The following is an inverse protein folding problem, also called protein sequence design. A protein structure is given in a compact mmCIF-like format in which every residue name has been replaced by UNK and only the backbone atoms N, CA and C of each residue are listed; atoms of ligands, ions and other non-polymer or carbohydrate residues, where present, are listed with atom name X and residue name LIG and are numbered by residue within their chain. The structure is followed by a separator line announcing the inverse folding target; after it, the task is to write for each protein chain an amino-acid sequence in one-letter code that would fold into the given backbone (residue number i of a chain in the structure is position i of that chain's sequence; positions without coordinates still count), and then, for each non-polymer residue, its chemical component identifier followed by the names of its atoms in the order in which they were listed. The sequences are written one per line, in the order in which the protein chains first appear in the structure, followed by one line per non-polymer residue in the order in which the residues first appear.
data_IF_056709806631
#
_entry.id   IF_056709806631
#
_cell.length_a   1.000
_cell.length_b   1.000
_cell.length_c   1.000
_cell.angle_alpha   90.00
_cell.angle_beta   90.00
_cell.angle_gamma   90.00
#
_symmetry.space_group_name_H-M   'P 1'
#
loop_
_entity.id
_entity.type
_entity.pdbx_description
1 polymer ?
#
# COMPACT_ATOMS: atom_id res chain seq x y z
N UNK A 1 9.38 1.69 -20.05
CA UNK A 1 8.64 -0.36 -20.05
C UNK A 1 9.27 -0.96 -18.68
N UNK A 2 8.61 -1.17 -18.17
CA UNK A 2 8.84 -2.16 -17.29
C UNK A 2 9.81 -3.80 -17.56
N UNK A 3 9.85 -4.40 -16.60
CA UNK A 3 10.05 -6.12 -16.68
C UNK A 3 9.42 -7.07 -15.97
N UNK A 4 9.16 -7.79 -16.47
CA UNK A 4 8.73 -8.94 -15.49
C UNK A 4 9.41 -9.62 -14.30
N UNK A 5 8.87 -9.61 -13.75
CA UNK A 5 9.71 -10.68 -12.27
C UNK A 5 8.92 -11.62 -11.88
N UNK A 6 9.47 -12.92 -11.74
CA UNK A 6 9.07 -14.19 -11.63
C UNK A 6 9.52 -14.39 -10.33
N UNK A 7 9.20 -15.24 -9.32
CA UNK A 7 9.17 -15.38 -7.97
C UNK A 7 8.87 -16.71 -8.14
N UNK A 8 9.34 -17.78 -7.75
CA UNK A 8 9.20 -19.52 -7.93
C UNK A 8 9.38 -19.93 -6.36
N UNK A 9 9.02 -20.84 -5.88
CA UNK A 9 8.83 -21.64 -4.72
C UNK A 9 10.13 -20.87 -3.37
N UNK A 10 9.78 -19.63 -3.58
CA UNK A 10 11.17 -18.71 -2.61
C UNK A 10 10.88 -18.71 -1.06
N UNK A 11 11.52 -19.57 -0.67
CA UNK A 11 11.77 -19.96 1.09
C UNK A 11 13.02 -18.86 1.61
N UNK A 12 12.22 -18.35 2.91
CA UNK A 12 13.82 -17.19 3.52
C UNK A 12 13.55 -17.71 5.15
N UNK A 13 14.51 -18.03 5.97
CA UNK A 13 14.45 -18.20 7.52
C UNK A 13 15.75 -17.08 7.84
N UNK A 14 15.87 -16.96 9.16
CA UNK A 14 16.41 -16.46 10.15
C UNK A 14 17.20 -17.51 11.07
N UNK A 15 18.20 -18.11 10.71
CA UNK A 15 18.06 -19.32 12.08
C UNK A 15 17.32 -20.14 12.06
N UNK A 16 16.45 -20.34 13.05
CA UNK A 16 15.40 -21.32 13.10
C UNK A 16 13.88 -20.59 12.64
N UNK A 17 14.14 -19.17 12.65
CA UNK A 17 12.26 -18.54 12.40
C UNK A 17 12.36 -18.83 10.68
N UNK A 18 11.53 -19.19 10.30
CA UNK A 18 10.95 -19.26 8.63
C UNK A 18 10.15 -17.68 9.13
N UNK A 19 10.93 -17.17 7.60
CA UNK A 19 9.64 -15.71 7.49
C UNK A 19 8.55 -16.05 6.65
N UNK A 20 9.31 -16.69 5.46
CA UNK A 20 8.12 -17.11 4.78
C UNK A 20 8.57 -18.54 3.94
N UNK A 21 7.97 -19.39 3.50
CA UNK A 21 7.93 -20.96 2.69
C UNK A 21 6.98 -20.83 1.34
N UNK A 22 7.66 -21.70 0.26
CA UNK A 22 6.99 -21.30 -0.72
C UNK A 22 6.36 -20.49 -1.41
N UNK A 23 6.67 -19.18 -1.46
CA UNK A 23 6.28 -18.27 -2.41
C UNK A 23 6.51 -17.87 -3.81
N UNK A 24 5.39 -18.25 -4.45
CA UNK A 24 5.02 -18.13 -5.87
C UNK A 24 4.46 -16.77 -6.06
N UNK A 25 4.92 -15.94 -6.84
CA UNK A 25 4.12 -14.75 -7.57
C UNK A 25 4.99 -14.32 -9.20
N UNK A 26 4.32 -13.58 -9.67
CA UNK A 26 4.67 -13.10 -10.97
C UNK A 26 4.38 -11.92 -11.32
N UNK A 27 5.07 -10.21 -10.76
CA UNK A 27 4.82 -9.22 -11.21
C UNK A 27 5.20 -8.73 -12.41
N UNK A 28 3.52 -8.45 -13.26
CA UNK A 28 3.41 -8.58 -14.48
C UNK A 28 4.20 -7.12 -15.48
N UNK A 29 4.68 -6.79 -16.25
CA UNK A 29 5.57 -6.15 -17.07
C UNK A 29 4.86 -4.76 -16.84
N UNK A 30 5.33 -3.86 -16.49
CA UNK A 30 4.67 -1.90 -15.97
C UNK A 30 3.49 -2.06 -15.17
N UNK A 31 2.94 -3.23 -14.26
CA UNK A 31 1.87 -3.11 -13.70
C UNK A 31 2.10 -2.50 -12.40
N UNK A 32 1.21 -2.46 -11.46
CA UNK A 32 1.41 -1.85 -9.84
C UNK A 32 0.72 -3.12 -9.71
N UNK A 33 1.58 -3.85 -8.53
CA UNK A 33 1.07 -4.74 -7.69
C UNK A 33 1.31 -3.92 -6.12
N UNK A 34 0.70 -4.49 -5.30
CA UNK A 34 0.32 -3.89 -3.66
C UNK A 34 0.65 -5.72 -2.86
N UNK A 35 1.98 -5.63 -2.02
CA UNK A 35 1.98 -7.01 -0.98
C UNK A 35 1.51 -6.32 0.03
N UNK A 36 0.52 -6.50 0.55
CA UNK A 36 -0.43 -6.58 2.03
C UNK A 36 0.48 -7.10 3.01
N UNK A 37 0.00 -7.25 4.15
CA UNK A 37 0.62 -8.22 5.53
C UNK A 37 0.98 -7.43 6.42
N UNK A 38 0.39 -8.05 7.92
CA UNK A 38 0.84 -7.22 9.11
C UNK A 38 1.96 -6.72 9.21
N UNK A 39 2.28 -5.85 10.49
CA UNK A 39 3.46 -6.15 10.58
C UNK A 39 4.82 -6.84 11.07
N UNK A 40 5.80 -7.03 10.59
CA UNK A 40 6.69 -8.36 11.11
C UNK A 40 6.12 -9.34 10.55
N UNK A 41 5.38 -10.03 8.99
CA UNK A 41 5.42 -10.89 8.42
C UNK A 41 6.60 -10.50 7.02
N UNK A 42 7.33 -10.31 7.39
CA UNK A 42 8.24 -9.92 6.53
C UNK A 42 8.69 -9.04 4.77
N UNK A 43 7.99 -8.56 4.87
CA UNK A 43 7.71 -7.54 3.52
C UNK A 43 9.04 -6.74 2.98
N UNK A 44 9.67 -6.30 4.05
CA UNK A 44 10.66 -5.92 3.48
C UNK A 44 12.26 -6.51 3.27
N UNK A 45 11.52 -7.97 4.10
CA UNK A 45 13.07 -9.12 3.79
C UNK A 45 12.73 -9.29 2.29
N UNK A 46 11.32 -9.84 2.30
CA UNK A 46 11.23 -10.14 0.69
C UNK A 46 11.27 -9.04 -0.73
N UNK A 47 11.33 -7.66 0.03
CA UNK A 47 11.84 -6.78 -1.16
C UNK A 47 13.29 -7.01 -1.10
N UNK A 48 14.11 -7.09 -0.15
CA UNK A 48 15.84 -7.38 -0.19
C UNK A 48 15.73 -8.64 -0.85
N UNK A 49 15.10 -9.58 -0.78
CA UNK A 49 15.52 -10.32 -2.00
C UNK A 49 15.21 -10.64 -3.33
N UNK A 50 14.52 -10.00 -3.59
CA UNK A 50 13.81 -9.21 -5.27
C UNK A 50 15.37 -8.87 -5.88
N UNK A 51 15.86 -8.13 -4.75
CA UNK A 51 17.20 -7.48 -5.11
C UNK A 51 18.37 -7.94 -5.06
N UNK A 52 18.30 -8.51 -4.47
CA UNK A 52 19.70 -9.61 -4.25
C UNK A 52 20.08 -9.15 -3.18
N UNK A 53 19.88 -8.59 -2.37
CA UNK A 53 20.28 -8.25 -0.95
C UNK A 53 20.71 -9.47 0.13
N UNK A 54 19.60 -9.88 0.15
CA UNK A 54 19.72 -11.52 0.56
C UNK A 54 19.67 -12.38 -0.29
N UNK A 55 19.78 -13.59 0.48
CA UNK A 55 19.56 -14.80 -0.40
C UNK A 55 18.56 -15.78 0.01
N UNK A 56 17.58 -16.01 -0.46
CA UNK A 56 16.96 -17.34 -0.48
C UNK A 56 17.47 -18.67 -0.19
N UNK A 57 17.05 -18.85 0.63
CA UNK A 57 17.63 -20.69 1.09
C UNK A 57 17.21 -21.60 0.04
N UNK A 58 15.52 -21.07 -0.38
CA UNK A 58 14.98 -21.93 -1.98
C UNK A 58 14.48 -21.15 -2.68
N UNK A 59 14.21 -21.73 -3.65
CA UNK A 59 13.71 -20.64 -4.55
C UNK A 59 14.42 -20.01 -5.83
N UNK A 60 13.65 -19.67 -6.38
CA UNK A 60 14.74 -18.71 -7.23
C UNK A 60 13.75 -17.43 -7.98
N UNK A 61 14.49 -16.32 -8.21
CA UNK A 61 13.80 -14.82 -8.95
C UNK A 61 14.06 -15.02 -9.68
N UNK A 62 13.59 -14.84 -10.73
CA UNK A 62 13.95 -14.40 -12.46
C UNK A 62 13.36 -13.25 -13.27
N UNK A 63 14.42 -12.33 -13.32
CA UNK A 63 14.20 -10.84 -14.21
C UNK A 63 15.31 -11.31 -15.84
N UNK A 64 14.17 -11.41 -16.56
CA UNK A 64 14.78 -11.29 -18.27
C UNK A 64 15.41 -12.94 -18.43
N UNK A 65 14.74 -13.43 -18.02
CA UNK A 65 15.77 -15.15 -18.16
C UNK A 65 16.40 -15.36 -17.17
N UNK A 66 17.00 -14.13 -15.98
CA UNK A 66 18.17 -14.50 -15.20
C UNK A 66 17.51 -14.73 -13.96
N UNK A 67 18.28 -15.56 -13.84
CA UNK A 67 18.05 -16.13 -11.77
C UNK A 67 18.87 -15.55 -10.85
N UNK A 68 18.86 -14.88 -10.32
CA UNK A 68 19.28 -13.70 -9.28
C UNK A 68 19.86 -14.45 -7.98
N UNK A 69 19.45 -15.35 -7.72
CA UNK A 69 19.74 -16.70 -6.81
C UNK A 69 20.93 -17.26 -6.73
N UNK A 70 21.57 -17.12 -8.44
CA UNK A 70 22.49 -18.60 -9.13
C UNK A 70 23.65 -17.63 -9.60
N UNK A 71 22.96 -16.14 -9.75
CA UNK A 71 24.01 -15.34 -10.95
C UNK A 71 25.11 -15.10 -10.63
N UNK A 72 25.85 -15.04 -11.28
CA UNK A 72 27.60 -14.34 -11.03
C UNK A 72 27.58 -12.92 -10.62
N UNK A 73 28.39 -12.30 -9.34
CA UNK A 73 27.77 -11.15 -9.13
C UNK A 73 28.25 -10.02 -10.10
N UNK A 74 28.88 -10.09 -11.66
CA UNK A 74 29.07 -9.51 -12.20
C UNK A 74 27.43 -9.08 -12.89
N UNK A 75 26.32 -10.46 -13.44
CA UNK A 75 25.08 -9.91 -13.43
C UNK A 75 24.36 -9.51 -13.05
N UNK A 76 24.34 -9.97 -11.66
CA UNK A 76 23.65 -9.35 -10.74
C UNK A 76 24.22 -8.09 -10.31
N UNK A 77 25.25 -7.26 -10.55
CA UNK A 77 25.41 -5.70 -10.84
C UNK A 77 24.42 -5.15 -11.70
N UNK A 78 24.64 -6.08 -13.00
CA UNK A 78 23.83 -4.97 -13.96
C UNK A 78 22.02 -5.60 -13.94
N UNK A 79 21.92 -6.27 -13.50
CA UNK A 79 20.37 -6.73 -12.76
C UNK A 79 20.03 -5.40 -11.60
N UNK A 80 20.50 -5.18 -11.09
CA UNK A 80 20.40 -3.65 -9.71
C UNK A 80 20.00 -2.86 -10.33
N UNK A 81 20.84 -2.35 -11.22
CA UNK A 81 20.72 -0.96 -12.17
C UNK A 81 19.55 -0.67 -12.94
N UNK A 82 18.62 -2.07 -13.13
CA UNK A 82 17.25 -2.11 -13.66
C UNK A 82 15.98 -1.30 -12.26
N UNK A 83 16.82 -1.58 -11.35
CA UNK A 83 16.00 -1.32 -10.10
C UNK A 83 16.25 -0.10 -9.39
N UNK A 84 14.84 0.69 -9.08
CA UNK A 84 14.90 2.06 -8.29
C UNK A 84 14.39 1.42 -6.72
N UNK A 85 14.79 1.47 -5.62
CA UNK A 85 13.83 1.28 -4.46
C UNK A 85 13.89 2.56 -3.82
N UNK A 86 13.09 2.83 -2.99
CA UNK A 86 12.32 3.46 -2.16
C UNK A 86 12.24 2.63 -0.36
N UNK A 87 13.12 3.07 -0.02
CA UNK A 87 13.33 2.90 1.51
C UNK A 87 12.09 3.43 2.28
N UNK A 88 11.77 2.37 3.44
CA UNK A 88 11.06 3.19 4.32
C UNK A 88 10.98 4.84 4.82
N UNK A 89 12.36 5.00 5.22
CA UNK A 89 12.46 6.19 5.55
C UNK A 89 13.22 7.43 4.39
N UNK A 90 13.69 6.76 3.40
CA UNK A 90 13.84 7.10 2.24
C UNK A 90 15.51 6.55 1.77
N UNK A 91 16.11 6.86 3.15
CA UNK A 91 17.66 6.08 3.40
C UNK A 91 18.74 7.39 2.55
N UNK A 92 18.31 8.26 2.67
CA UNK A 92 18.95 9.41 1.99
C UNK A 92 20.36 9.80 2.85
N UNK A 93 21.49 10.22 2.15
CA UNK A 93 22.75 10.30 3.12
C UNK A 93 22.67 11.71 3.77
N UNK A 94 22.68 11.39 4.69
CA UNK A 94 22.50 12.83 6.39
C UNK A 94 23.74 13.77 5.71
N UNK A 95 25.04 13.69 5.27
CA UNK A 95 25.73 14.58 5.41
C UNK A 95 25.53 15.36 3.81
N UNK A 96 24.48 15.00 2.75
CA UNK A 96 24.86 15.49 1.62
C UNK A 96 23.45 16.08 1.52
N UNK A 97 23.31 16.99 0.34
CA UNK A 97 22.04 18.03 -0.08
C UNK A 97 21.33 16.84 -0.66
N UNK A 98 19.79 17.78 -1.10
CA UNK A 98 19.01 16.54 -1.95
C UNK A 98 19.51 16.60 -3.61
N UNK A 99 20.47 17.12 -4.11
CA UNK A 99 20.76 17.04 -5.41
C UNK A 99 22.02 16.25 -5.46
N UNK A 100 22.80 16.01 -4.57
CA UNK A 100 23.86 15.05 -4.42
C UNK A 100 23.61 13.87 -4.27
N UNK A 101 22.34 13.70 -3.06
CA UNK A 101 21.73 12.18 -3.21
C UNK A 101 21.00 11.33 -4.28
N UNK A 102 20.45 12.54 -4.89
CA UNK A 102 20.04 12.08 -6.25
C UNK A 102 20.96 11.78 -7.77
N UNK A 103 22.10 12.73 -7.41
CA UNK A 103 22.90 12.55 -8.26
C UNK A 103 23.96 11.27 -8.30
N UNK A 104 23.96 10.77 -6.96
CA UNK A 104 25.12 9.98 -6.37
C UNK A 104 24.65 8.56 -7.17
N UNK A 105 23.56 7.98 -7.80
CA UNK A 105 23.81 6.84 -8.83
C UNK A 105 24.47 7.26 -10.05
N UNK A 106 24.12 8.03 -10.28
CA UNK A 106 24.88 8.57 -11.75
C UNK A 106 26.23 8.49 -11.65
N UNK A 107 27.06 9.40 -10.89
CA UNK A 107 28.18 9.53 -10.36
C UNK A 107 29.00 8.07 -10.11
N UNK A 108 27.98 7.55 -9.68
CA UNK A 108 28.79 5.93 -9.20
C UNK A 108 28.73 4.60 -10.67
N UNK A 109 27.28 5.31 -11.36
CA UNK A 109 27.23 3.73 -12.34
C UNK A 109 27.26 4.67 -13.60
N UNK A 110 27.61 6.11 -14.20
CA UNK A 110 27.47 6.13 -15.42
C UNK A 110 29.04 7.29 -15.79
N UNK A 111 29.28 7.24 -16.89
CA UNK A 111 30.56 8.28 -17.00
C UNK A 111 30.05 9.72 -17.92
N UNK A 112 28.72 10.27 -16.86
CA UNK A 112 27.84 11.39 -18.00
C UNK A 112 28.97 12.54 -17.16
N UNK A 113 28.63 13.15 -17.97
CA UNK A 113 29.29 15.01 -17.81
C UNK A 113 28.33 15.52 -16.65
N UNK A 114 28.98 16.14 -15.66
CA UNK A 114 28.08 17.00 -14.36
C UNK A 114 27.11 18.02 -14.93
N UNK A 115 26.94 18.27 -16.15
CA UNK A 115 26.15 18.96 -16.90
C UNK A 115 24.96 18.07 -16.96
N UNK A 116 25.43 17.03 -17.79
CA UNK A 116 24.12 15.93 -17.91
C UNK A 116 23.86 14.82 -16.70
N UNK A 117 24.76 15.27 -15.62
CA UNK A 117 23.89 14.37 -14.34
C UNK A 117 22.77 15.78 -14.15
N UNK A 118 23.17 17.29 -13.80
CA UNK A 118 22.54 17.99 -13.35
C UNK A 118 21.10 18.36 -13.53
N UNK A 119 20.80 18.15 -15.85
CA UNK A 119 20.03 18.09 -16.48
C UNK A 119 18.97 16.74 -16.05
N UNK A 120 19.69 15.82 -15.41
CA UNK A 120 18.52 14.40 -15.64
C UNK A 120 18.39 14.63 -14.02
N UNK A 121 19.13 15.29 -12.75
CA UNK A 121 18.69 15.29 -11.56
C UNK A 121 17.66 16.56 -11.32
N UNK A 122 18.05 17.29 -11.81
CA UNK A 122 16.70 18.49 -12.19
C UNK A 122 15.51 17.78 -12.36
N UNK A 123 15.48 17.26 -13.77
CA UNK A 123 14.17 16.00 -14.00
C UNK A 123 13.20 15.47 -13.15
N UNK A 124 14.67 14.74 -12.63
CA UNK A 124 13.81 13.52 -11.54
C UNK A 124 13.04 14.54 -10.06
N UNK A 125 13.99 15.32 -10.07
CA UNK A 125 13.56 16.34 -8.88
C UNK A 125 12.17 17.10 -8.91
N UNK A 126 12.07 17.65 -10.26
CA UNK A 126 10.84 18.08 -10.75
C UNK A 126 9.72 17.46 -10.91
N UNK A 127 9.98 15.97 -11.35
CA UNK A 127 9.22 14.67 -11.35
C UNK A 127 8.16 14.73 -10.19
N UNK A 128 9.07 14.59 -8.73
CA UNK A 128 8.27 14.45 -7.68
C UNK A 128 7.91 15.57 -6.85
N UNK A 129 7.93 16.88 -7.33
CA UNK A 129 7.44 18.31 -6.96
C UNK A 129 8.35 18.84 -6.29
N UNK A 130 9.80 18.18 -6.12
CA UNK A 130 10.34 19.05 -5.11
C UNK A 130 11.34 20.04 -5.93
N UNK A 131 11.59 20.84 -6.83
CA UNK A 131 12.02 22.15 -6.80
C UNK A 131 12.14 23.16 -5.83
N UNK A 132 13.39 23.60 -5.71
CA UNK A 132 13.90 24.80 -4.62
C UNK A 132 14.02 24.38 -3.31
N UNK A 133 13.99 23.38 -3.26
CA UNK A 133 14.66 21.90 -2.20
C UNK A 133 15.62 21.35 -2.51
N UNK A 134 16.85 21.47 -4.24
CA UNK A 134 17.99 20.43 -4.42
C UNK A 134 18.79 21.11 -3.32
N UNK A 135 19.26 22.13 -3.06
CA UNK A 135 20.26 22.76 -2.08
C UNK A 135 20.37 22.03 -0.31
N UNK A 136 18.81 21.85 -0.11
CA UNK A 136 18.71 21.50 1.32
C UNK A 136 19.14 20.27 1.90
N UNK A 137 19.33 19.51 2.91
CA UNK A 137 19.83 18.47 3.79
C UNK A 137 18.62 17.98 3.86
N UNK A 138 18.50 16.03 4.14
CA UNK A 138 17.61 15.47 4.78
C UNK A 138 16.39 15.74 5.83
N UNK A 139 17.68 16.51 6.99
CA UNK A 139 17.06 17.05 8.26
C UNK A 139 16.31 18.32 8.22
N UNK A 140 16.26 19.32 6.90
CA UNK A 140 15.59 20.15 7.15
C UNK A 140 14.82 20.41 5.95
N UNK A 141 14.01 18.57 5.83
CA UNK A 141 12.57 18.52 4.85
C UNK A 141 11.92 17.77 5.69
N UNK A 142 10.93 18.16 5.41
CA UNK A 142 9.94 17.05 6.13
C UNK A 142 9.40 15.82 5.61
N UNK A 143 9.15 14.78 6.13
CA UNK A 143 9.09 13.10 6.07
C UNK A 143 8.23 12.99 4.75
N UNK A 144 7.61 13.61 4.51
CA UNK A 144 6.78 13.72 2.83
C UNK A 144 8.08 14.14 1.88
N UNK A 145 8.62 15.14 2.25
CA UNK A 145 9.86 15.49 1.39
C UNK A 145 10.65 14.57 1.11
N UNK A 146 11.26 13.58 2.54
CA UNK A 146 12.41 13.25 2.15
C UNK A 146 11.99 11.86 1.53
N UNK A 147 10.90 10.98 1.82
CA UNK A 147 10.16 10.18 0.47
C UNK A 147 10.45 10.41 -0.74
N UNK A 148 9.54 11.90 -0.86
CA UNK A 148 9.75 11.72 -2.50
C UNK A 148 11.14 11.95 -2.91
N UNK A 149 12.46 12.83 -2.01
CA UNK A 149 13.39 12.59 -2.61
C UNK A 149 14.44 11.38 -3.00
N UNK A 150 13.71 10.99 -1.85
CA UNK A 150 14.38 8.95 -1.99
C UNK A 150 13.61 8.53 -2.95
N UNK A 151 12.49 8.92 -4.03
CA UNK A 151 11.84 8.59 -5.11
C UNK A 151 12.74 8.94 -5.85
N UNK A 152 12.97 10.31 -6.09
CA UNK A 152 13.36 11.07 -7.05
C UNK A 152 14.77 10.65 -7.11
N UNK A 153 16.15 9.97 -6.53
CA UNK A 153 16.88 9.05 -5.98
C UNK A 153 16.65 7.93 -6.86
N UNK A 154 16.27 7.18 -6.49
CA UNK A 154 15.48 5.66 -7.53
C UNK A 154 15.07 5.72 -8.43
N UNK A 155 14.30 6.87 -9.19
CA UNK A 155 14.20 7.08 -10.44
C UNK A 155 15.28 7.81 -11.45
N UNK A 156 16.49 8.13 -10.90
CA UNK A 156 17.29 8.64 -11.70
C UNK A 156 18.12 7.66 -12.78
N UNK A 157 18.14 6.40 -12.23
CA UNK A 157 18.81 5.34 -14.02
C UNK A 157 17.72 5.16 -14.63
N UNK A 158 16.68 5.82 -14.79
CA UNK A 158 15.35 5.23 -15.47
C UNK A 158 14.94 3.87 -15.09
N UNK A 159 14.78 3.26 -13.48
CA UNK A 159 14.65 1.70 -13.35
C UNK A 159 13.56 1.32 -14.19
N UNK A 160 13.59 0.00 -14.43
CA UNK A 160 12.40 -0.68 -15.26
C UNK A 160 11.55 -1.21 -14.04
N UNK A 161 12.40 -1.45 -12.51
CA UNK A 161 11.17 -2.17 -11.71
C UNK A 161 11.19 -0.81 -10.34
N UNK A 162 10.21 -0.47 -9.56
CA UNK A 162 10.44 -0.05 -8.88
C UNK A 162 9.66 -0.62 -7.29
N UNK A 163 10.38 -0.44 -6.36
CA UNK A 163 10.40 -1.32 -5.27
C UNK A 163 10.35 -0.05 -4.05
N UNK A 164 9.08 0.04 -3.49
CA UNK A 164 8.60 0.83 -2.24
C UNK A 164 8.27 -0.28 -1.00
N UNK A 165 9.64 -0.02 0.02
CA UNK A 165 9.11 -0.48 1.34
C UNK A 165 8.42 0.42 2.08
N UNK A 166 6.92 0.90 2.51
CA UNK A 166 6.64 0.94 3.36
C UNK A 166 6.40 2.89 3.27
N UNK A 167 6.02 3.39 1.87
CA UNK A 167 6.13 4.44 1.37
C UNK A 167 5.23 5.43 2.23
N UNK A 168 4.04 5.24 2.78
CA UNK A 168 3.15 5.72 3.21
C UNK A 168 3.57 5.77 4.67
N UNK A 169 4.51 5.07 5.77
CA UNK A 169 4.64 5.03 6.67
C UNK A 169 5.16 6.56 7.75
N UNK A 170 4.47 7.32 9.01
CA UNK A 170 4.53 8.26 9.34
C UNK A 170 4.23 9.03 8.40
N UNK A 171 3.54 9.70 7.57
CA UNK A 171 2.97 10.26 7.07
C UNK A 171 1.34 10.31 7.38
N UNK A 172 0.69 11.85 7.44
CA UNK A 172 -1.33 11.85 7.17
C UNK A 172 -1.37 11.22 5.69
N UNK A 173 -3.27 11.37 6.33
CA UNK A 173 -3.52 10.40 4.78
C UNK A 173 -3.42 11.06 3.68
N UNK A 174 -3.65 12.61 3.69
CA UNK A 174 -3.56 13.49 2.70
C UNK A 174 -2.45 13.40 2.07
N UNK A 175 -0.94 13.67 2.79
CA UNK A 175 0.18 13.07 2.31
C UNK A 175 -0.15 12.04 1.42
N UNK A 176 -0.33 10.88 2.16
CA UNK A 176 -0.82 9.65 1.53
C UNK A 176 -1.04 9.53 0.48
N UNK A 177 -2.27 10.22 -0.10
CA UNK A 177 -3.01 10.34 -0.80
C UNK A 177 -2.23 10.99 -2.45
N UNK A 178 -1.40 12.13 -2.26
CA UNK A 178 -0.25 12.72 -2.66
C UNK A 178 0.69 11.56 -3.38
N UNK A 179 1.17 11.23 -2.63
CA UNK A 179 2.13 9.68 -2.35
C UNK A 179 1.47 8.66 -3.49
N UNK A 180 0.37 8.22 -3.51
CA UNK A 180 -0.38 7.36 -4.54
C UNK A 180 -0.58 8.11 -5.72
N UNK A 181 -0.55 9.24 -5.76
CA UNK A 181 -1.13 9.83 -6.91
C UNK A 181 0.08 9.83 -7.46
N UNK A 182 1.27 10.45 -7.03
CA UNK A 182 2.48 10.53 -7.67
C UNK A 182 3.11 9.57 -7.96
N UNK A 183 2.67 7.51 -7.65
CA UNK A 183 3.11 6.85 -7.72
C UNK A 183 2.60 6.26 -9.09
N UNK A 184 1.01 6.16 -9.22
CA UNK A 184 0.46 6.34 -10.13
C UNK A 184 0.67 7.48 -11.52
N UNK A 185 0.72 8.43 -11.40
CA UNK A 185 1.49 8.94 -12.44
C UNK A 185 2.95 8.80 -12.80
N UNK A 186 3.64 8.06 -12.00
CA UNK A 186 5.22 8.10 -12.58
C UNK A 186 4.95 6.78 -13.27
N UNK A 187 3.74 5.66 -13.07
CA UNK A 187 3.64 4.86 -13.46
C UNK A 187 3.31 4.98 -14.96
N UNK A 188 2.35 5.62 -15.74
CA UNK A 188 1.85 6.71 -16.52
C UNK A 188 3.07 7.16 -17.44
N UNK A 189 3.94 7.83 -17.09
CA UNK A 189 4.61 8.51 -17.70
C UNK A 189 5.96 7.19 -18.00
N UNK A 190 6.47 6.44 -17.36
CA UNK A 190 7.76 5.70 -17.63
C UNK A 190 7.38 4.01 -17.82
N UNK A 191 6.52 3.59 -17.58
CA UNK A 191 5.66 2.45 -17.45
C UNK A 191 6.33 1.45 -16.58
N UNK A 192 7.46 1.61 -15.62
CA UNK A 192 7.52 0.87 -14.65
C UNK A 192 7.09 -0.26 -14.13
N UNK A 193 7.91 -1.36 -13.64
CA UNK A 193 6.40 -2.53 -12.73
C UNK A 193 6.74 -1.78 -11.49
N UNK A 194 6.06 -2.44 -10.57
CA UNK A 194 5.96 -1.27 -9.66
C UNK A 194 5.43 -2.23 -8.56
N UNK A 195 6.52 -2.44 -7.31
CA UNK A 195 5.43 -3.12 -6.32
C UNK A 195 5.48 -2.25 -4.78
N UNK A 196 4.71 -2.70 -4.28
CA UNK A 196 4.14 -1.39 -3.20
C UNK A 196 4.52 -2.10 -2.22
N UNK A 197 4.95 -2.95 -1.30
CA UNK A 197 4.75 -3.20 0.12
C UNK A 197 4.17 -1.72 1.41
N UNK A 198 3.07 -2.52 1.74
CA UNK A 198 2.51 -1.50 2.75
C UNK A 198 1.45 -2.30 3.90
N UNK A 199 1.14 -1.81 4.73
CA UNK A 199 -0.22 -2.09 5.47
C UNK A 199 -1.42 -1.13 5.35
N UNK A 200 -1.13 -0.31 4.68
CA UNK A 200 -2.35 0.86 4.63
C UNK A 200 -3.35 -0.11 3.54
N UNK A 201 -4.95 -0.12 3.90
CA UNK A 201 -5.88 -0.40 3.16
C UNK A 201 -6.33 0.54 2.62
N UNK A 202 -6.23 1.62 2.12
CA UNK A 202 -6.47 2.70 1.22
C UNK A 202 -5.82 2.74 0.19
N UNK A 203 -4.45 2.56 0.15
CA UNK A 203 -3.45 2.70 -0.35
C UNK A 203 -3.62 0.86 -1.45
N UNK A 204 -4.38 -0.04 -0.54
CA UNK A 204 -4.33 -1.58 -1.37
C UNK A 204 -5.18 -1.13 -2.16
N UNK A 205 -6.12 -0.77 -1.78
CA UNK A 205 -7.76 -0.51 -2.33
C UNK A 205 -7.92 0.45 -3.83
N UNK A 206 -7.01 1.00 -3.51
CA UNK A 206 -6.79 2.49 -4.74
C UNK A 206 -6.11 2.91 -5.43
N UNK A 207 -4.87 1.93 -5.27
CA UNK A 207 -3.35 2.08 -6.49
C UNK A 207 -3.11 0.86 -6.97
N UNK A 208 -3.44 -0.48 -6.72
CA UNK A 208 -2.48 -1.81 -7.53
C UNK A 208 -3.71 -2.03 -8.71
N UNK A 209 -2.88 -2.72 -9.64
CA UNK A 209 -3.51 -3.72 -10.83
C UNK A 209 -3.88 -4.79 -9.74
N UNK A 210 -2.38 -5.56 -8.99
CA UNK A 210 -2.46 -6.96 -8.86
C UNK A 210 -2.34 -7.10 -6.88
N UNK A 211 -2.87 -7.06 -6.50
CA UNK A 211 -3.43 -7.08 -4.88
C UNK A 211 -2.41 -9.07 -4.23
N UNK A 212 -1.60 -8.73 -3.53
CA UNK A 212 -1.55 -9.98 -2.81
C UNK A 212 -1.38 -9.91 -1.27
N UNK A 213 -1.23 -10.93 -0.67
CA UNK A 213 -1.34 -10.75 1.16
C UNK A 213 -0.90 -11.84 1.38
N UNK A 214 0.71 -11.50 2.61
CA UNK A 214 1.48 -11.85 3.23
C UNK A 214 0.65 -12.33 4.92
N UNK A 215 0.64 -13.71 5.09
CA UNK A 215 0.45 -13.91 6.23
C UNK A 215 1.05 -15.63 7.25
N UNK A 216 1.12 -15.43 8.19
CA UNK A 216 1.39 -16.67 8.49
C UNK A 216 2.97 -17.46 7.58
N UNK A 217 3.41 -16.55 7.30
CA UNK A 217 5.34 -17.28 6.72
C UNK A 217 4.44 -17.84 5.22
N UNK A 218 3.20 -17.18 4.83
CA UNK A 218 2.75 -18.03 2.81
C UNK A 218 2.47 -16.74 2.65
N UNK A 219 2.45 -16.89 1.22
CA UNK A 219 1.56 -16.06 0.55
C UNK A 219 0.22 -17.04 0.35
N UNK A 220 -0.82 -15.75 1.27
CA UNK A 220 -2.13 -16.45 1.26
C UNK A 220 -2.58 -16.11 0.07
N UNK A 221 -2.54 -14.94 -0.94
CA UNK A 221 -2.87 -14.66 -1.87
C UNK A 221 -2.25 -13.23 -2.85
N UNK A 222 -2.64 -13.54 -4.16
CA UNK A 222 -1.89 -12.91 -4.92
C UNK A 222 -2.75 -12.82 -6.17
N UNK A 223 -2.92 -11.74 -7.01
CA UNK A 223 -3.61 -12.02 -8.25
C UNK A 223 -4.24 -10.52 -8.55
N UNK A 224 -5.12 -10.54 -9.80
CA UNK A 224 -6.17 -9.51 -10.00
C UNK A 224 -6.68 -8.89 -8.36
N UNK A 225 -6.11 -7.48 -8.24
CA UNK A 225 -6.95 -6.57 -7.03
C UNK A 225 -8.41 -7.10 -6.51
N UNK A 226 -9.12 -7.63 -7.69
CA UNK A 226 -10.80 -8.30 -7.21
C UNK A 226 -10.80 -9.08 -6.72
N UNK A 227 -9.75 -10.29 -6.44
CA UNK A 227 -9.79 -11.34 -6.06
C UNK A 227 -9.45 -11.23 -4.67
N UNK A 228 -8.53 -10.13 -4.16
CA UNK A 228 -8.44 -9.72 -2.52
C UNK A 228 -9.51 -8.98 -1.87
N UNK A 229 -10.07 -8.29 -2.76
CA UNK A 229 -11.22 -7.14 -2.54
C UNK A 229 -12.87 -7.79 -2.60
N UNK A 230 -12.84 -8.90 -3.18
CA UNK A 230 -13.97 -9.55 -3.16
C UNK A 230 -13.84 -11.16 -2.29
N UNK A 231 -12.39 -11.39 -1.80
CA UNK A 231 -12.38 -12.36 -0.97
C UNK A 231 -13.01 -12.32 0.20
N UNK A 232 -14.00 -13.52 0.69
CA UNK A 232 -14.33 -14.40 1.66
C UNK A 232 -13.39 -14.77 2.49
N UNK A 233 -12.47 -15.19 2.29
CA UNK A 233 -10.72 -15.05 3.48
C UNK A 233 -10.96 -14.76 4.52
N UNK A 234 -10.98 -15.28 5.63
CA UNK A 234 -11.33 -14.73 6.97
C UNK A 234 -10.28 -13.68 7.59
N UNK A 235 -8.51 -13.63 7.37
CA UNK A 235 -7.55 -13.01 7.27
C UNK A 235 -7.64 -12.11 6.02
N UNK A 236 -8.22 -11.76 5.03
CA UNK A 236 -8.12 -11.08 4.01
C UNK A 236 -9.51 -10.16 4.53
N UNK A 237 -11.00 -10.57 5.07
CA UNK A 237 -11.54 -9.97 4.95
C UNK A 237 -11.22 -9.17 6.47
N UNK A 238 -10.67 -9.47 7.69
CA UNK A 238 -10.47 -8.72 8.97
C UNK A 238 -9.46 -8.01 8.81
N UNK A 239 -8.40 -8.30 7.53
CA UNK A 239 -7.40 -7.05 7.49
C UNK A 239 -7.98 -5.60 6.68
N UNK A 240 -8.69 -6.23 5.49
CA UNK A 240 -9.21 -5.05 4.61
C UNK A 240 -10.36 -4.90 5.67
N UNK A 241 -11.14 -4.87 6.02
CA UNK A 241 -12.36 -4.17 7.32
C UNK A 241 -11.55 -3.28 8.35
N UNK A 242 -10.45 -3.61 8.59
CA UNK A 242 -10.03 -3.23 10.13
C UNK A 242 -10.39 -3.85 11.23
N UNK A 243 -11.20 -5.05 11.17
CA UNK A 243 -12.10 -5.37 12.03
C UNK A 243 -10.73 -6.09 13.42
N UNK A 244 -11.24 -6.32 14.72
CA UNK A 244 -10.32 -6.56 15.81
C UNK A 244 -10.77 -8.17 15.34
N UNK A 245 -11.90 -8.62 15.46
CA UNK A 245 -12.30 -10.13 15.28
C UNK A 245 -11.79 -10.72 13.72
N UNK A 246 -10.82 -11.73 14.19
CA UNK A 246 -10.22 -12.62 12.97
C UNK A 246 -9.45 -13.30 13.40
N UNK A 247 -8.54 -14.04 12.12
CA UNK A 247 -7.25 -14.63 12.70
C UNK A 247 -6.48 -13.84 13.07
N UNK A 248 -6.01 -12.73 12.79
CA UNK A 248 -5.06 -11.53 13.06
C UNK A 248 -4.77 -11.13 14.50
N UNK A 249 -4.19 -11.49 15.00
CA UNK A 249 -3.42 -11.31 16.56
C UNK A 249 -2.52 -9.83 17.22
N UNK A 250 -2.62 -9.54 18.02
CA UNK A 250 -1.51 -8.12 18.34
C UNK A 250 -0.24 -8.76 17.96
N UNK A 251 0.15 -9.59 18.36
CA UNK A 251 1.62 -10.47 18.05
C UNK A 251 1.79 -11.28 16.55
N UNK A 252 1.55 -12.32 16.29
CA UNK A 252 0.96 -12.48 14.87
C UNK A 252 -0.55 -13.12 14.70
N UNK A 253 -0.44 -14.13 15.64
CA UNK A 253 -1.83 -14.72 15.80
C UNK A 253 -2.58 -14.62 16.85
N UNK A 254 -3.89 -14.87 16.76
CA UNK A 254 -4.62 -15.11 17.65
C UNK A 254 -4.54 -17.20 18.43
N UNK A 255 -4.72 -17.36 19.47
CA UNK A 255 -4.91 -18.72 19.75
C UNK A 255 -6.99 -18.85 19.96
N UNK A 256 -6.98 -20.34 19.53
CA UNK A 256 -8.45 -20.30 19.25
C UNK A 256 -9.40 -19.98 20.93
N UNK A 257 -8.39 -19.92 22.06
CA UNK A 257 -9.36 -19.68 22.74
C UNK A 257 -9.14 -18.55 22.74
N UNK A 258 -9.28 -17.34 22.55
CA UNK A 258 -8.83 -15.81 22.31
C UNK A 258 -10.15 -15.66 21.52
N UNK A 259 -9.88 -16.20 19.79
CA UNK A 259 -11.03 -15.75 18.96
C UNK A 259 -12.38 -16.01 19.56
N UNK A 260 -12.81 -17.77 20.60
CA UNK A 260 -13.54 -17.31 20.93
C UNK A 260 -14.15 -17.27 21.95
N UNK A 261 -13.18 -16.42 22.91
CA UNK A 261 -13.31 -15.24 24.07
C UNK A 261 -13.76 -13.95 23.32
N UNK A 262 -13.28 -13.78 22.10
CA UNK A 262 -13.77 -12.14 21.24
C UNK A 262 -14.80 -12.61 20.90
N UNK A 263 -15.20 -13.54 20.07
CA UNK A 263 -16.27 -14.08 19.41
C UNK A 263 -17.56 -14.08 20.67
N UNK A 264 -17.47 -14.48 21.42
CA UNK A 264 -18.25 -14.60 22.75
C UNK A 264 -18.56 -13.12 23.82
N UNK A 265 -17.89 -12.10 23.17
CA UNK A 265 -18.24 -10.85 23.57
C UNK A 265 -18.76 -10.17 22.71
N UNK A 266 -18.65 -10.68 21.25
CA UNK A 266 -19.44 -10.31 19.90
C UNK A 266 -21.06 -10.64 20.03
N UNK A 267 -20.93 -11.34 20.20
CA UNK A 267 -22.40 -12.24 20.71
C UNK A 267 -23.25 -11.36 21.94
N UNK A 268 -22.32 -11.36 22.66
CA UNK A 268 -22.99 -10.80 24.03
C UNK A 268 -23.08 -8.79 23.49
N UNK A 269 -23.36 -9.00 22.55
CA UNK A 269 -23.35 -7.23 22.18
C UNK A 269 -22.36 -6.34 22.44
N UNK A 270 -20.66 -6.69 22.52
CA UNK A 270 -19.99 -5.90 22.77
C UNK A 270 -18.98 -5.59 21.48
N UNK A 271 -19.70 -4.00 21.12
CA UNK A 271 -19.13 -3.24 19.94
C UNK A 271 -17.26 -3.56 19.86
N UNK A 272 -16.57 -3.64 19.27
CA UNK A 272 -15.33 -3.86 18.95
C UNK A 272 -15.13 -2.16 18.50
N UNK A 273 -15.59 -1.50 17.68
CA UNK A 273 -15.43 -0.15 17.27
C UNK A 273 -15.15 -0.06 15.87
N UNK A 274 -15.34 -1.28 15.30
CA UNK A 274 -14.48 -1.61 13.83
C UNK A 274 -16.11 -0.75 13.37
N UNK A 275 -16.10 -0.19 11.93
CA UNK A 275 -17.13 -0.11 11.04
C UNK A 275 -17.68 -1.10 10.64
N UNK A 276 -19.39 -0.94 11.09
CA UNK A 276 -20.03 -2.42 10.72
C UNK A 276 -20.58 -2.13 9.03
N UNK A 277 -19.89 -0.95 8.38
CA UNK A 277 -20.06 -1.32 7.37
C UNK A 277 -19.17 -2.11 6.59
N UNK A 278 -19.16 -3.13 6.04
CA UNK A 278 -18.51 -4.13 5.52
C UNK A 278 -18.24 -3.67 3.95
N UNK A 279 -16.48 -3.37 4.05
CA UNK A 279 -15.86 -2.61 2.39
C UNK A 279 -15.49 -3.39 1.77
N UNK A 280 -16.30 -4.79 1.87
CA UNK A 280 -16.16 -5.23 0.47
C UNK A 280 -16.49 -4.90 -0.66
N UNK A 281 -15.47 -4.86 -2.21
CA UNK A 281 -16.04 -4.08 -3.45
C UNK A 281 -15.04 -3.80 -3.98
N UNK A 282 -15.33 -3.77 -5.35
CA UNK A 282 -13.93 -3.08 -6.06
C UNK A 282 -14.16 -1.64 -5.88
N UNK A 283 -13.28 -0.47 -5.08
CA UNK A 283 -13.40 1.08 -5.41
C UNK A 283 -12.98 1.09 -6.76
N UNK A 284 -13.27 2.47 -7.15
CA UNK A 284 -12.35 2.69 -8.74
C UNK A 284 -10.97 2.91 -8.21
N UNK A 285 -10.25 2.64 -9.19
CA UNK A 285 -9.00 2.65 -9.11
C UNK A 285 -8.16 4.29 -9.23
N UNK A 286 -7.07 5.02 -8.32
CA UNK A 286 -7.09 6.01 -9.18
C UNK A 286 -6.35 5.83 -10.69
N UNK A 287 -7.07 6.97 -11.07
CA UNK A 287 -6.32 7.34 -12.45
C UNK A 287 -5.30 8.43 -12.69
N UNK A 288 -4.25 8.51 -13.64
CA UNK A 288 -3.36 9.48 -13.78
C UNK A 288 -3.87 11.24 -13.61
N UNK A 289 -2.83 11.71 -13.21
CA UNK A 289 -3.27 13.27 -13.21
C UNK A 289 -3.68 14.07 -14.69
N UNK A 290 -4.50 14.66 -14.51
CA UNK A 290 -5.18 14.99 -16.41
C UNK A 290 -4.45 15.76 -17.18
N UNK A 291 -4.12 15.07 -18.52
CA UNK A 291 -2.69 15.61 -19.06
C UNK A 291 -2.12 15.18 -19.07
N UNK A 292 -1.51 14.12 -18.34
CA UNK A 292 -0.79 12.88 -18.22
C UNK A 292 -1.02 11.50 -19.29
N UNK A 293 0.09 10.92 -19.96
CA UNK A 293 -0.55 9.87 -20.74
C UNK A 293 -1.54 8.94 -20.13
N UNK A 294 -1.89 8.35 -20.56
CA UNK A 294 -2.86 6.46 -20.35
C UNK A 294 -1.92 5.56 -19.68
N UNK A 295 -2.25 5.09 -18.55
CA UNK A 295 -1.14 3.67 -18.23
C UNK A 295 -1.70 2.48 -19.33
N UNK A 296 0.07 2.69 -20.28
CA UNK A 296 -0.37 1.33 -21.03
C UNK A 296 -0.42 0.08 -20.23
N UNK A 297 0.23 -0.29 -19.18
CA UNK A 297 -0.35 -0.95 -18.04
C UNK A 297 -1.51 -1.29 -17.40
N UNK A 298 -2.71 -0.86 -17.53
CA UNK A 298 -3.89 -1.18 -17.49
C UNK A 298 -4.14 -2.17 -18.57
N UNK A 299 -4.03 -1.24 -20.01
CA UNK A 299 -4.39 -1.70 -20.82
C UNK A 299 -4.08 -3.35 -21.16
N UNK A 300 -2.67 -3.84 -21.08
CA UNK A 300 -2.37 -5.04 -20.64
C UNK A 300 -2.84 -5.51 -19.74
N UNK A 301 -3.39 -5.43 -18.25
CA UNK A 301 -3.61 -5.99 -17.40
C UNK A 301 -5.26 -6.19 -17.85
N UNK A 302 -6.08 -5.54 -18.52
CA UNK A 302 -6.87 -5.79 -19.27
C UNK A 302 -7.06 -7.06 -19.88
N UNK A 303 -6.34 -7.16 -21.13
CA UNK A 303 -6.16 -8.11 -21.94
C UNK A 303 -6.09 -9.74 -21.23
N UNK A 304 -5.03 -9.56 -20.32
CA UNK A 304 -4.81 -10.64 -19.15
C UNK A 304 -5.41 -10.89 -18.86
N UNK A 305 -5.92 -10.30 -17.53
CA UNK A 305 -7.46 -10.59 -16.77
C UNK A 305 -8.61 -11.22 -17.40
N UNK A 306 -8.94 -10.74 -18.55
CA UNK A 306 -9.91 -11.26 -19.86
C UNK A 306 -9.37 -12.61 -20.26
N UNK A 307 -8.41 -12.87 -20.33
CA UNK A 307 -8.01 -14.51 -20.53
C UNK A 307 -7.83 -15.11 -19.72
N UNK A 308 -7.66 -14.82 -18.04
CA UNK A 308 -8.03 -15.99 -17.30
C UNK A 308 -8.93 -15.60 -15.99
N UNK A 309 -10.32 -14.91 -16.52
CA UNK A 309 -11.65 -14.22 -16.16
C UNK A 309 -11.73 -15.89 -15.54
N UNK A 310 -12.44 -16.75 -16.65
CA UNK A 310 -12.70 -18.13 -15.98
C UNK A 310 -12.44 -18.96 -15.09
N UNK A 311 -10.79 -18.83 -14.67
CA UNK A 311 -10.43 -19.28 -13.50
C UNK A 311 -10.03 -18.48 -12.01
N UNK A 312 -10.81 -17.41 -12.35
CA UNK A 312 -10.80 -16.50 -11.21
C UNK A 312 -12.00 -16.81 -10.44
N UNK A 313 -12.63 -16.46 -8.68
CA UNK A 313 -13.33 -16.72 -7.78
C UNK A 313 -14.71 -16.06 -8.65
N UNK A 314 -15.94 -16.56 -8.66
CA UNK A 314 -17.11 -15.94 -9.05
C UNK A 314 -17.54 -14.37 -8.78
N UNK A 315 -16.95 -13.86 -7.11
CA UNK A 315 -17.17 -12.66 -6.79
C UNK A 315 -15.96 -12.08 -7.82
N UNK A 316 -15.22 -12.08 -7.78
CA UNK A 316 -13.81 -11.43 -8.56
C UNK A 316 -14.02 -11.91 -10.23
N UNK A 317 -14.74 -12.17 -10.59
CA UNK A 317 -15.56 -11.98 -11.87
C UNK A 317 -16.63 -10.81 -12.09
N UNK A 318 -17.35 -10.95 -11.15
CA UNK A 318 -18.38 -10.28 -11.28
C UNK A 318 -17.60 -9.09 -10.74
N UNK A 319 -17.21 -8.60 -10.30
CA UNK A 319 -16.60 -7.83 -9.64
C UNK A 319 -15.43 -6.73 -10.62
N UNK A 320 -15.15 -7.99 -11.18
CA UNK A 320 -14.43 -7.53 -12.61
C UNK A 320 -15.08 -6.76 -13.75
N UNK A 321 -16.21 -7.76 -14.37
CA UNK A 321 -16.89 -7.60 -15.35
C UNK A 321 -17.59 -5.88 -15.11
N UNK A 322 -18.11 -6.05 -13.79
CA UNK A 322 -19.14 -4.75 -13.38
C UNK A 322 -18.21 -3.52 -13.71
N UNK A 323 -16.80 -3.59 -13.16
CA UNK A 323 -15.79 -2.45 -13.70
C UNK A 323 -15.51 -2.05 -14.98
N UNK A 324 -16.05 -3.11 -15.63
CA UNK A 324 -15.84 -2.34 -17.66
C UNK A 324 -16.17 -1.53 -18.02
N UNK A 325 -15.91 -0.63 -18.85
CA UNK A 325 -16.53 0.21 -20.00
C UNK A 325 -17.72 -0.63 -20.97
N UNK A 326 -18.23 0.05 -21.54
CA UNK A 326 -19.46 -0.70 -22.13
C UNK A 326 -18.72 -1.26 -23.29
N UNK A 327 -17.62 -0.32 -24.22
CA UNK A 327 -17.27 -1.12 -25.13
C UNK A 327 -15.90 -2.11 -24.85
N UNK A 328 -16.16 -2.11 -23.66
CA UNK A 328 -14.90 -3.09 -23.26
C UNK A 328 -15.73 -5.09 -23.05
N UNK A 329 -17.08 -4.56 -22.40
CA UNK A 329 -17.69 -5.46 -22.17
C UNK A 329 -18.50 -6.26 -23.64
N UNK A 330 -18.61 -5.34 -24.18
CA UNK A 330 -19.14 -5.75 -25.95
C UNK A 330 -18.08 -6.82 -26.65
N UNK A 331 -16.59 -6.07 -26.48
CA UNK A 331 -15.50 -6.84 -26.96
C UNK A 331 -15.17 -8.32 -26.07
N UNK A 332 -15.01 -8.50 -25.17
CA UNK A 332 -14.90 -9.43 -23.98
C UNK A 332 -16.66 -10.53 -24.74
N UNK A 333 -17.68 -9.90 -24.59
CA UNK A 333 -18.96 -10.97 -24.85
C UNK A 333 -18.82 -11.17 -26.66
N UNK A 334 -17.69 -10.75 -27.23
CA UNK A 334 -17.99 -10.89 -28.65
C UNK A 334 -16.84 -12.20 -28.82
N UNK A 335 -15.24 -12.23 -27.91
CA UNK A 335 -14.38 -13.02 -27.95
C UNK A 335 -15.17 -14.40 -27.42
N UNK A 336 -16.09 -14.20 -26.03
CA UNK A 336 -15.93 -15.59 -25.60
C UNK A 336 -17.19 -16.02 -26.34
N UNK A 337 -17.97 -15.47 -27.20
CA UNK A 337 -18.96 -15.83 -28.12
C UNK A 337 -18.04 -16.54 -29.61
N UNK A 338 -16.91 -15.81 -29.60
CA UNK A 338 -16.10 -16.70 -30.48
C UNK A 338 -15.36 -18.06 -30.10
N UNK A 339 -14.99 -18.14 -28.79
CA UNK A 339 -14.41 -18.71 -28.11
C UNK A 339 -14.83 -20.13 -27.38
N UNK A 340 -15.81 -19.80 -26.67
CA UNK A 340 -16.63 -21.00 -26.02
C UNK A 340 -18.48 -21.09 -26.27
N UNK A 341 -18.47 -20.28 -27.50
CA UNK A 341 -20.52 -20.26 -27.86
C UNK A 341 -21.37 -19.72 -26.61
N UNK A 342 -20.88 -19.33 -25.54
CA UNK A 342 -22.07 -19.20 -24.75
C UNK A 342 -21.61 -17.71 -24.50
N UNK A 343 -23.14 -17.23 -24.72
CA UNK A 343 -23.10 -15.47 -24.20
C UNK A 343 -23.69 -15.53 -22.71
N UNK A 344 -23.16 -14.15 -21.85
CA UNK A 344 -24.15 -14.15 -20.76
C UNK A 344 -25.60 -13.36 -20.88
N UNK A 345 -26.06 -13.17 -19.81
CA UNK A 345 -26.94 -12.21 -19.93
C UNK A 345 -26.77 -10.91 -19.35
N UNK A 346 -27.90 -9.87 -19.79
CA UNK A 346 -27.02 -8.42 -19.88
C UNK A 346 -26.21 -7.30 -19.22
N UNK A 347 -25.21 -6.78 -19.82
CA UNK A 347 -24.33 -5.86 -19.00
C UNK A 347 -24.30 -4.85 -17.48
N UNK A 348 -23.87 -4.22 -17.70
CA UNK A 348 -23.55 -3.44 -16.16
C UNK A 348 -24.90 -2.82 -16.32
N UNK A 349 -25.86 -2.84 -15.70
CA UNK A 349 -27.09 -1.86 -15.63
C UNK A 349 -26.94 -0.76 -15.11
N UNK A 350 -27.41 0.45 -15.95
CA UNK A 350 -27.61 2.33 -14.86
C UNK A 350 -28.53 1.48 -13.87
N UNK A 351 -28.48 1.99 -12.71
CA UNK A 351 -29.17 2.01 -11.66
C UNK A 351 -30.06 2.77 -12.08
N UNK A 352 -30.84 2.23 -12.55
CA UNK A 352 -32.47 3.25 -12.53
C UNK A 352 -32.82 2.62 -11.12
N UNK A 353 -33.34 4.11 -10.98
CA UNK A 353 -34.12 4.60 -9.42
C UNK A 353 -35.54 3.40 -9.97
N UNK A 354 -35.52 2.60 -9.05
CA UNK A 354 -36.64 1.69 -8.86
C UNK A 354 -37.83 2.91 -7.81
N UNK A 355 -38.49 3.47 -8.66
CA UNK A 355 -39.55 4.44 -7.72
C UNK A 355 -40.66 3.53 -7.34
N UNK A 356 -40.72 2.50 -6.04
CA UNK A 356 -41.56 2.00 -5.71
C UNK A 356 -42.81 3.15 -5.83
N UNK A 357 -43.69 2.81 -6.78
CA UNK A 357 -45.30 2.99 -6.42
C UNK A 357 -46.30 2.55 -5.56
N UNK A 358 -46.07 3.40 -4.45
CA UNK A 358 -47.48 3.64 -3.39
C UNK A 358 -48.60 4.78 -4.11
N UNK A 359 -50.07 3.76 -3.80
CA UNK A 359 -50.58 4.37 -4.38
C UNK A 359 -50.91 5.34 -3.55
N UNK A 360 -51.28 6.77 -3.92
CA UNK A 360 -52.10 7.78 -3.27
C UNK A 360 -53.51 7.30 -2.49
N UNK A 361 -54.27 7.25 -1.73
CA UNK A 361 -55.87 7.62 -1.51
C UNK A 361 -55.73 8.84 -0.54
N UNK A 362 -56.02 9.71 -1.56
CA UNK A 362 -56.64 11.12 -1.01
C UNK A 362 -57.88 11.00 -0.27
N UNK A 363 -57.78 11.96 0.86
CA UNK A 363 -59.04 12.35 1.53
C UNK A 363 -58.39 13.69 1.86
N UNK A 364 -59.10 14.66 1.33
CA UNK A 364 -59.27 16.07 1.59
C UNK A 364 -59.99 16.56 2.70
N UNK A 365 -59.30 17.84 3.30
CA UNK A 365 -60.14 19.32 3.50
C UNK A 365 -58.83 20.06 4.02
N UNK A 366 -58.99 21.42 3.71
CA UNK A 366 -59.03 22.81 3.99
C UNK A 366 -57.86 23.65 4.93
N UNK A 367 -57.16 24.12 4.79
CA UNK A 367 -56.91 24.58 5.67
C UNK A 367 -58.08 26.30 5.55
N UNK A 368 -57.73 27.00 7.10
CA UNK A 368 -57.82 28.49 7.33
C UNK A 368 -56.88 29.14 8.13
N UNK A 369 -56.28 30.36 7.38
CA UNK A 369 -56.14 31.25 7.78
C UNK A 369 -55.26 31.58 9.46
N UNK A 370 -53.96 32.31 9.33
CA UNK A 370 -53.69 32.79 10.89
C UNK A 370 -54.13 34.14 10.96
N UNK A 371 -54.37 34.74 12.43
CA UNK A 371 -54.00 35.49 13.23
C UNK A 371 -52.92 35.34 14.07
N UNK A 372 -52.38 36.49 14.62
CA UNK A 372 -51.27 36.79 15.55
C UNK A 372 -51.12 36.55 16.87
N UNK A 373 -49.79 36.35 17.16
CA UNK A 373 -49.20 37.03 19.15
C UNK A 373 -50.42 36.18 19.92
N UNK A 374 -49.10 35.73 20.60
CA UNK A 374 -49.24 35.62 21.99
C UNK A 374 -48.53 34.37 22.67
N UNK A 375 -47.47 35.21 23.96
CA UNK A 375 -46.52 34.90 24.07
C UNK A 375 -46.41 33.22 24.82
N UNK A 376 -45.35 32.43 24.70
CA UNK A 376 -44.56 31.56 25.38
C UNK A 376 -43.51 31.35 26.37
N UNK A 377 -43.30 30.80 27.45
CA UNK A 377 -42.68 30.83 28.38
C UNK A 377 -41.45 30.00 28.23
N UNK A 378 -39.91 30.96 28.74
CA UNK A 378 -38.96 30.75 29.00
C UNK A 378 -38.86 28.53 29.45
N UNK A 379 -38.76 27.75 28.59
CA UNK A 379 -37.87 26.23 29.37
C UNK A 379 -36.71 25.92 29.00
N UNK A 380 -36.25 25.92 30.66
CA UNK A 380 -34.56 25.75 30.97
C UNK A 380 -33.84 24.87 30.22
N UNK A 381 -32.58 25.55 30.20
CA UNK A 381 -31.67 24.70 29.82
C UNK A 381 -30.96 23.90 30.93
N UNK A 382 -30.76 22.50 30.74
CA UNK A 382 -30.13 21.65 31.88
C UNK A 382 -28.92 22.09 32.38
N UNK A 383 -28.65 22.69 33.32
CA UNK A 383 -26.97 22.64 33.83
C UNK A 383 -26.32 21.50 33.57
N UNK A 384 -24.97 21.50 33.30
CA UNK A 384 -24.49 20.07 33.34
C UNK A 384 -23.90 19.97 34.69
N UNK A 385 -24.59 18.50 35.17
CA UNK A 385 -23.97 17.69 36.24
C UNK A 385 -22.36 17.82 36.46
N UNK A 386 -22.08 18.25 37.29
CA UNK A 386 -20.03 18.12 37.65
C UNK A 386 -20.07 16.73 38.05
N UNK A 387 -19.26 16.31 36.71
CA UNK A 387 -18.11 15.13 37.14
C UNK A 387 -17.19 15.09 37.87
N UNK A 388 -17.33 14.84 38.92
CA UNK A 388 -16.36 14.47 39.98
C UNK A 388 -14.53 14.89 39.58
N UNK A 389 -13.67 15.57 40.30
CA UNK A 389 -12.39 15.41 39.66
C UNK A 389 -11.44 14.33 39.91
N UNK A 390 -10.48 13.64 38.55
CA UNK A 390 -9.72 12.80 39.19
C UNK A 390 -8.48 13.61 40.05
N UNK A 391 -8.25 12.19 40.85
CA UNK A 391 -6.84 12.84 41.79
C UNK A 391 -6.16 13.46 40.85
N UNK A 392 -5.19 14.61 41.56
CA UNK A 392 -4.29 15.47 40.61
C UNK A 392 -3.00 14.06 40.96
N UNK A 393 -1.69 14.13 39.71
CA UNK A 393 -0.56 13.41 39.86
C UNK A 393 0.49 13.62 40.79
N UNK A 394 0.65 12.89 41.64
CA UNK A 394 1.88 13.02 42.65
C UNK A 394 3.31 13.24 41.98
N UNK A 395 3.67 14.42 42.38
CA UNK A 395 4.90 14.79 42.26
C UNK A 395 5.86 13.64 42.45
N UNK A 396 7.14 13.28 41.67
CA UNK A 396 8.34 12.33 41.92
C UNK A 396 9.27 12.82 43.18
N UNK A 397 9.43 12.16 44.35
CA UNK A 397 10.29 12.43 44.88
C UNK A 397 11.46 12.43 44.52
N UNK A 398 12.29 13.76 45.02
CA UNK A 398 13.71 14.00 44.43
C UNK A 398 14.29 13.27 45.42
N UNK A 399 15.39 12.38 44.72
CA UNK A 399 16.17 11.64 45.43
C UNK A 399 17.31 12.51 45.51
N UNK A 400 17.53 12.63 47.22
CA UNK A 400 19.33 13.55 47.52
C UNK A 400 20.21 13.11 46.18
N UNK A 401 21.47 14.15 46.45
CA UNK A 401 22.73 13.92 45.56
C UNK A 401 23.36 12.68 46.03
N UNK A 402 23.96 12.22 44.96
CA UNK A 402 24.88 11.22 44.98
C UNK A 402 26.32 11.85 45.27
N UNK A 403 27.08 11.83 45.94
CA UNK A 403 28.42 12.14 46.45
C UNK A 403 29.46 11.41 44.97
N UNK A 404 30.44 12.40 44.35
CA UNK A 404 31.43 11.34 43.49
C UNK A 404 32.23 10.24 44.25
N UNK A 405 32.35 9.32 43.81
CA UNK A 405 33.19 8.54 44.33
C UNK A 405 34.46 8.72 43.05
N UNK A 406 36.00 8.27 43.50
CA UNK A 406 36.91 8.91 43.34
C UNK A 406 37.36 7.84 42.14
N UNK A 407 38.02 9.03 41.31
CA UNK A 407 38.48 8.11 39.76
C UNK A 407 39.58 7.49 39.89
N UNK A 408 39.75 5.97 39.19
CA UNK A 408 40.79 5.25 39.39
C UNK A 408 42.11 5.38 38.53
N UNK A 409 43.25 5.68 39.05
CA UNK A 409 44.31 5.64 38.23
C UNK A 409 44.92 5.15 37.13
N UNK A 410 45.65 5.91 36.64
CA UNK A 410 46.84 6.32 35.93
C UNK A 410 47.65 5.16 36.10
N UNK A 411 47.90 3.79 35.74
CA UNK A 411 49.93 3.66 36.02
C UNK A 411 50.60 3.57 34.28
N UNK A 412 51.63 3.81 34.27
CA UNK A 412 52.70 3.72 33.54
C UNK A 412 53.50 2.27 32.89
N UNK A 413 53.66 1.99 31.81
CA UNK A 413 54.92 1.33 31.52
C UNK A 413 54.60 -0.48 31.62
N UNK A 414 55.53 -1.15 30.87
CA UNK A 414 56.22 -2.20 30.77
C UNK A 414 55.98 -3.30 30.04
N UNK A 415 57.04 -3.23 29.23
CA UNK A 415 57.44 -4.63 28.29
C UNK A 415 57.05 -5.94 28.91
N UNK A 416 56.19 -6.67 27.36
CA UNK A 416 57.22 -8.11 27.06
C UNK A 416 56.42 -8.11 25.79
#
# INVERSE_FOLDING_TARGET
MGVEVAVEGLSKSFGKQAIWRDVTLTLPSGEVSVLLGPSGTGKSVFLKCLIGLLKPEKGRVVINGVDLCSCPERDLYEIRKLFGVLFQDGALFGSMNIFDNVAFPLREHTRKSEKEVRDIVMSKIDMVGMLGAEGKLPGEISGGMRKRAGLARALVLDPQIILCDEPDSGLDPVRTAYLSQLLIDLNAQIDATILIVTHNINVARTVPDNLGMLFRKELVMFGPREVLLTSEEPVVEQFLNGRRIGPIGMSEEKDQAQMAQEQAHLDAGHSDGSLEEDMRGVVPQLEPTPGLPPRDAARRRRQRVMQILHTLPESAQHGILASLSRDDYDRYQEWRRRTTGMAMPSGPGTTGTATATREQTRVSQELPTRPAAGAQPTQQIPRPVAQSRPPAPQQPQQSPPMRPRPRPWRREEGDQ
#
